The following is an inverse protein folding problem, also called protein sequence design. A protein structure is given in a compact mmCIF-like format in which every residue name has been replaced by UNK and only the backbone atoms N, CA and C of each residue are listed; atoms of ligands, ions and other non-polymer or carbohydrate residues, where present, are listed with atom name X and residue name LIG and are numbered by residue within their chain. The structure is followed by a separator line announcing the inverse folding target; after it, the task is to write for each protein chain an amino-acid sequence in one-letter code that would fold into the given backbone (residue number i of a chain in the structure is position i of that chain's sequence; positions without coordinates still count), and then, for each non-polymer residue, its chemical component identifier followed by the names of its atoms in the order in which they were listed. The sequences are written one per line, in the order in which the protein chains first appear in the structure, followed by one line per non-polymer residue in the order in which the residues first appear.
data_IF_795581424013
#
_entry.id   IF_795581424013
#
_cell.length_a   1.000
_cell.length_b   1.000
_cell.length_c   1.000
_cell.angle_alpha   90.00
_cell.angle_beta   90.00
_cell.angle_gamma   90.00
#
_symmetry.space_group_name_H-M   'P 1'
#
loop_
_entity.id
_entity.type
_entity.pdbx_description
1 polymer ?
#
# COMPACT_ATOMS: atom_id res chain seq x y z
N UNK A 1 -18.15 6.51 -1.74
CA UNK A 1 -17.07 6.35 -2.78
C UNK A 1 -16.12 5.97 -1.25
N UNK A 2 -15.41 4.72 -1.42
CA UNK A 2 -14.32 4.52 -0.62
C UNK A 2 -13.04 4.36 -1.20
N UNK A 3 -12.25 5.61 -1.25
CA UNK A 3 -11.65 5.96 -1.88
C UNK A 3 -10.46 5.69 -0.71
N UNK A 4 -9.42 5.06 -1.63
CA UNK A 4 -8.39 4.22 -1.75
C UNK A 4 -7.05 4.88 -2.01
N UNK A 5 -6.41 5.68 -0.76
CA UNK A 5 -5.13 6.46 -1.08
C UNK A 5 -3.64 6.08 -1.15
N UNK A 6 -3.21 6.11 -2.41
CA UNK A 6 -1.76 6.03 -2.36
C UNK A 6 -0.68 6.60 -1.58
N UNK A 7 -0.35 6.13 -0.13
CA UNK A 7 0.92 6.38 0.31
C UNK A 7 2.23 6.27 -0.03
N UNK A 8 2.55 4.87 -0.66
CA UNK A 8 3.89 4.80 -1.21
C UNK A 8 3.71 3.91 -2.51
N UNK A 9 4.95 3.95 -3.45
CA UNK A 9 5.13 2.98 -4.40
C UNK A 9 6.49 2.30 -4.26
N UNK A 10 6.45 0.91 -4.50
CA UNK A 10 7.59 0.29 -4.62
C UNK A 10 7.69 -0.21 -6.35
N UNK A 11 9.25 -0.55 -6.86
CA UNK A 11 8.95 -1.45 -8.07
C UNK A 11 9.30 -2.73 -7.72
N UNK A 12 8.68 -3.45 -8.67
CA UNK A 12 8.51 -5.02 -8.24
C UNK A 12 10.03 -5.36 -8.89
N UNK A 13 10.44 -5.18 -10.19
CA UNK A 13 11.90 -5.51 -10.37
C UNK A 13 13.04 -5.50 -9.52
N UNK A 14 12.81 -5.22 -8.47
CA UNK A 14 13.82 -5.29 -7.17
C UNK A 14 14.32 -6.21 -6.67
N UNK A 15 15.53 -7.11 -6.19
CA UNK A 15 16.10 -8.17 -5.62
C UNK A 15 15.43 -8.57 -4.85
N UNK A 16 14.15 -8.14 -3.73
CA UNK A 16 13.60 -8.32 -2.81
C UNK A 16 11.79 -8.45 -3.21
N UNK A 17 11.63 -8.58 -4.46
CA UNK A 17 10.62 -8.49 -4.85
C UNK A 17 9.34 -7.75 -3.78
N UNK A 18 7.69 -7.89 -3.49
CA UNK A 18 7.35 -7.23 -2.32
C UNK A 18 7.93 -7.16 -1.18
N UNK A 19 9.05 -7.48 -0.50
CA UNK A 19 9.33 -7.52 0.67
C UNK A 19 8.84 -6.00 1.48
N UNK A 20 9.89 -4.49 0.60
CA UNK A 20 9.86 -3.28 1.42
C UNK A 20 8.59 -2.97 1.26
N UNK A 21 7.26 -3.30 0.07
CA UNK A 21 6.34 -3.19 0.27
C UNK A 21 5.42 -3.60 1.23
N UNK A 22 5.53 -4.74 1.48
CA UNK A 22 5.15 -5.29 2.96
C UNK A 22 5.97 -4.77 4.21
N UNK A 23 6.84 -4.44 4.63
CA UNK A 23 7.39 -3.58 5.68
C UNK A 23 6.86 -2.59 5.37
N UNK A 24 6.71 -1.66 4.97
CA UNK A 24 6.15 -0.56 4.73
C UNK A 24 4.81 -0.17 5.29
N UNK A 25 4.04 -1.67 4.36
CA UNK A 25 2.50 -1.89 4.83
C UNK A 25 1.85 -2.25 6.32
N UNK A 26 3.59 -3.00 7.14
CA UNK A 26 3.24 -3.10 8.24
C UNK A 26 3.55 -2.32 9.27
N UNK A 27 4.79 -1.66 8.98
CA UNK A 27 4.86 -0.14 9.60
C UNK A 27 3.45 0.96 9.25
N UNK A 28 2.73 0.93 8.78
CA UNK A 28 1.49 2.10 8.63
C UNK A 28 0.24 1.04 9.35
N UNK A 29 0.11 -0.17 9.57
CA UNK A 29 -0.54 -1.19 10.55
C UNK A 29 -0.40 -0.87 11.59
N UNK A 30 0.95 -1.19 12.19
CA UNK A 30 1.39 -0.77 14.15
C UNK A 30 1.05 0.83 13.94
N UNK A 31 1.18 1.43 13.26
CA UNK A 31 0.24 3.00 13.26
C UNK A 31 -0.93 3.30 13.20
N UNK A 32 -1.39 2.24 13.26
CA UNK A 32 -3.24 1.93 13.47
C UNK A 32 -3.63 2.58 11.87
N UNK A 33 -3.35 2.55 10.49
CA UNK A 33 -3.44 2.57 9.47
C UNK A 33 -4.04 1.28 9.05
N UNK A 34 -4.91 1.22 8.16
CA UNK A 34 -5.58 0.21 7.40
C UNK A 34 -4.83 0.02 6.27
N UNK A 35 -3.43 -0.44 6.12
CA UNK A 35 -2.71 -0.50 4.88
C UNK A 35 -2.37 -1.80 3.63
N UNK A 36 -2.51 -1.66 2.40
CA UNK A 36 -2.49 -2.59 1.96
C UNK A 36 -1.53 -2.76 0.91
N UNK A 37 -0.85 -3.96 0.56
CA UNK A 37 -0.10 -3.48 -0.71
C UNK A 37 -1.10 -4.31 -1.83
N UNK A 38 -0.74 -3.85 -2.99
CA UNK A 38 -1.32 -4.31 -4.64
C UNK A 38 -0.34 -3.90 -5.09
N UNK A 39 -0.59 -4.99 -6.30
CA UNK A 39 0.35 -4.84 -7.44
C UNK A 39 -0.18 -3.82 -8.77
N UNK A 40 0.24 -3.23 -8.89
CA UNK A 40 -0.04 -2.22 -10.68
C UNK A 40 0.40 -2.95 -11.29
N UNK A 41 -0.18 -3.84 -12.01
CA UNK A 41 0.40 -4.46 -13.36
C UNK A 41 0.66 -3.66 -14.48
N UNK A 42 0.00 -2.55 -14.92
CA UNK A 42 0.84 -1.46 -15.97
C UNK A 42 1.82 -0.92 -15.63
N UNK A 43 2.41 -0.82 -14.31
CA UNK A 43 3.46 0.36 -14.13
C UNK A 43 4.75 -1.21 -13.17
N UNK A 44 4.43 -1.90 -13.55
CA UNK A 44 5.42 -3.04 -12.52
C UNK A 44 5.61 -2.68 -11.17
N UNK A 45 4.38 -2.17 -10.75
CA UNK A 45 5.13 -2.27 -9.10
C UNK A 45 4.03 -1.91 -7.66
N UNK A 46 4.97 -2.57 -6.61
CA UNK A 46 3.78 -2.58 -5.49
C UNK A 46 3.05 -1.15 -5.00
N UNK A 47 2.00 -1.05 -4.77
CA UNK A 47 1.27 0.38 -4.31
C UNK A 47 1.47 -0.47 -2.70
N UNK A 48 1.00 0.72 -1.91
CA UNK A 48 0.70 0.76 -0.19
C UNK A 48 -0.07 1.55 -0.14
N UNK A 49 -1.28 1.47 -0.06
CA UNK A 49 -2.37 1.74 0.06
C UNK A 49 -3.36 1.68 1.60
N UNK A 50 -3.78 2.80 1.71
CA UNK A 50 -4.60 2.65 2.94
C UNK A 50 -6.00 3.26 2.09
N UNK A 51 -7.11 1.86 3.13
CA UNK A 51 -8.34 2.44 2.70
C UNK A 51 -8.98 3.52 3.76
N UNK A 52 -9.28 4.51 3.54
CA UNK A 52 -10.17 5.67 3.80
C UNK A 52 -11.59 4.92 4.39
N UNK A 53 -11.18 5.10 5.93
CA UNK A 53 -12.38 5.18 6.63
C UNK A 53 -13.60 6.17 5.91
N UNK A 54 -14.85 5.33 5.82
CA UNK A 54 -16.06 6.07 5.12
C UNK A 54 -15.58 7.03 6.56
N UNK A 55 -15.80 8.75 5.67
CA UNK A 55 -16.21 9.72 6.41
C UNK A 55 -17.41 8.51 7.25
N UNK A 56 -17.49 8.76 8.31
CA UNK A 56 -19.01 8.50 8.99
C UNK A 56 -19.25 9.84 9.04
N UNK A 57 -20.34 10.27 8.50
CA UNK A 57 -21.33 11.03 8.82
C UNK A 57 -22.59 10.41 9.08
#
# INVERSE_FOLDING_TARGET
MNGRMVLERFPAGGPRGSWPAEEFAQACRLRGQAAEVVMDLSTDAFLVIVRGATAAE
#
